data_IF_842340740781
#
_entry.id   IF_842340740781
#
_cell.length_a   1.000
_cell.length_b   1.000
_cell.length_c   1.000
_cell.angle_alpha   90.00
_cell.angle_beta   90.00
_cell.angle_gamma   90.00
#
_symmetry.space_group_name_H-M   'P 1'
#
loop_
_entity.id
_entity.type
_entity.pdbx_description
1 polymer ?
#
# COMPACT_ATOMS: atom_id res chain seq x y z
N UNK A 1 2.88 16.97 6.17
CA UNK A 1 3.57 15.15 5.59
C UNK A 1 4.69 15.97 5.20
N UNK A 2 5.88 15.74 5.75
CA UNK A 2 7.30 15.71 5.21
C UNK A 2 7.54 14.88 4.49
N UNK A 3 7.65 14.72 2.75
CA UNK A 3 8.06 13.86 1.86
C UNK A 3 9.45 13.71 1.90
N UNK A 4 10.08 14.69 2.22
CA UNK A 4 11.97 14.44 1.96
C UNK A 4 12.83 13.41 3.29
N UNK A 5 12.26 13.02 4.23
CA UNK A 5 12.56 11.53 4.48
C UNK A 5 13.17 10.72 3.34
N UNK A 6 14.25 10.37 3.63
CA UNK A 6 15.38 9.36 2.92
C UNK A 6 15.39 8.23 3.14
N UNK A 7 14.86 7.25 2.54
CA UNK A 7 15.01 5.36 2.66
C UNK A 7 16.45 5.09 3.77
N UNK A 8 15.95 5.03 4.39
CA UNK A 8 17.12 4.12 5.25
C UNK A 8 17.16 2.11 4.62
N UNK A 9 17.70 1.91 3.54
CA UNK A 9 17.26 0.55 3.03
C UNK A 9 15.84 0.93 2.98
N UNK A 10 15.11 -0.63 3.24
CA UNK A 10 14.18 -1.10 2.99
C UNK A 10 12.91 -0.72 4.25
N UNK A 11 13.62 -0.48 5.17
CA UNK A 11 12.71 -0.08 6.68
C UNK A 11 11.22 0.67 5.99
N UNK A 12 10.06 0.54 6.50
CA UNK A 12 8.99 1.12 6.55
C UNK A 12 8.95 2.42 7.39
N UNK A 13 8.89 3.70 6.45
CA UNK A 13 8.49 4.93 6.99
C UNK A 13 7.54 5.72 7.87
N UNK A 14 7.78 5.80 8.72
CA UNK A 14 6.58 6.60 9.62
C UNK A 14 5.64 7.32 9.52
N UNK A 15 5.93 8.27 7.87
CA UNK A 15 4.69 8.54 7.13
C UNK A 15 4.12 7.72 6.41
N UNK A 16 4.77 6.30 5.95
CA UNK A 16 3.58 5.57 5.21
C UNK A 16 2.68 4.38 6.40
N UNK A 17 3.26 4.04 7.30
CA UNK A 17 2.52 3.10 8.06
C UNK A 17 1.70 4.45 8.80
N UNK A 18 1.59 5.37 9.26
CA UNK A 18 0.58 6.45 9.86
C UNK A 18 -0.55 6.89 8.26
N UNK A 19 -0.32 6.96 7.10
CA UNK A 19 -1.03 7.52 6.01
C UNK A 19 -1.86 5.57 6.08
N UNK A 20 -1.28 4.90 5.92
CA UNK A 20 -1.63 3.44 5.79
C UNK A 20 -2.89 3.18 6.85
N UNK A 21 -2.73 3.38 8.08
CA UNK A 21 -3.33 3.70 9.47
C UNK A 21 -4.64 4.28 9.92
N UNK A 22 -4.49 5.99 8.85
CA UNK A 22 -5.43 6.91 8.65
C UNK A 22 -6.15 6.27 7.77
N UNK A 23 -5.59 5.81 6.64
CA UNK A 23 -7.01 5.34 5.41
C UNK A 23 -7.66 4.47 5.71
N UNK A 24 -6.94 3.56 6.49
CA UNK A 24 -8.19 2.20 7.02
C UNK A 24 -8.74 2.59 8.24
N UNK A 25 -8.62 3.58 8.60
CA UNK A 25 -9.59 4.42 10.32
C UNK A 25 -10.56 4.84 9.22
N UNK A 26 -10.53 5.81 8.44
CA UNK A 26 -11.35 6.48 7.94
C UNK A 26 -12.16 5.80 7.08
N UNK A 27 -11.71 4.21 6.14
CA UNK A 27 -12.07 3.24 5.62
C UNK A 27 -13.20 2.75 6.47
N UNK A 28 -12.85 2.35 7.30
CA UNK A 28 -14.04 1.57 8.85
C UNK A 28 -15.02 2.48 8.88
N UNK A 29 -14.89 3.72 9.05
CA UNK A 29 -15.99 4.32 9.36
C UNK A 29 -16.87 4.53 8.22
N UNK A 30 -16.57 4.30 7.23
CA UNK A 30 -17.35 4.41 5.54
C UNK A 30 -17.83 3.26 5.61
N UNK A 31 -16.91 1.95 5.30
CA UNK A 31 -17.33 0.66 5.51
C UNK A 31 -17.66 -0.32 6.41
N UNK A 32 -17.57 -0.41 7.27
CA UNK A 32 -18.12 -1.14 8.49
C UNK A 32 -19.56 -1.05 8.27
N UNK A 33 -20.53 -0.21 7.92
CA UNK A 33 -22.03 -0.27 7.14
C UNK A 33 -22.23 -1.85 6.36
N UNK A 34 -20.75 -2.11 5.67
CA UNK A 34 -21.41 -2.75 4.59
C UNK A 34 -20.40 -4.59 5.21
N UNK A 35 -20.52 -4.48 6.42
CA UNK A 35 -20.13 -5.91 6.93
C UNK A 35 -18.33 -6.42 6.20
N UNK A 36 -17.73 -5.05 6.18
CA UNK A 36 -16.17 -5.87 5.35
C UNK A 36 -15.49 -5.82 6.27
N UNK A 37 -14.60 -6.78 6.83
CA UNK A 37 -13.52 -7.34 7.60
C UNK A 37 -12.37 -6.84 7.18
N UNK A 38 -12.41 -6.83 6.22
CA UNK A 38 -10.93 -6.57 5.49
C UNK A 38 -10.97 -4.85 4.41
N UNK A 39 -9.84 -4.26 4.67
CA UNK A 39 -9.85 -3.23 4.07
C UNK A 39 -8.40 -3.25 3.21
N UNK A 40 -8.71 -3.38 2.13
CA UNK A 40 -7.46 -3.13 1.77
C UNK A 40 -7.13 -2.09 1.30
N UNK A 41 -5.74 -1.31 1.56
CA UNK A 41 -4.85 -0.21 1.16
C UNK A 41 -4.28 -0.39 0.20
N UNK A 42 -4.23 0.07 -1.43
CA UNK A 42 -2.56 0.78 -2.04
C UNK A 42 -2.33 1.60 -2.32
N UNK A 43 -1.02 2.16 -1.65
CA UNK A 43 -0.53 3.27 -1.40
C UNK A 43 0.43 3.33 -2.19
N UNK A 44 0.57 4.63 -3.00
CA UNK A 44 1.77 4.62 -3.86
C UNK A 44 2.70 5.40 -3.03
N UNK A 45 3.60 5.38 -2.66
CA UNK A 45 4.44 6.49 -1.56
C UNK A 45 6.40 6.83 -2.25
N UNK A 46 5.89 8.04 -2.57
CA UNK A 46 7.12 8.63 -2.87
C UNK A 46 7.76 9.51 -2.00
N UNK A 47 8.99 9.35 -2.00
CA UNK A 47 10.35 9.85 -0.94
C UNK A 47 10.83 10.29 -1.52
N UNK A 48 12.27 11.11 -0.65
CA UNK A 48 13.32 11.77 -1.27
C UNK A 48 13.38 12.49 -2.74
N UNK A 49 14.49 12.34 -3.01
CA UNK A 49 14.96 12.73 -4.47
C UNK A 49 14.45 11.70 -5.39
N UNK A 50 12.92 11.52 -6.12
CA UNK A 50 12.38 10.92 -7.21
C UNK A 50 12.32 9.42 -7.16
N UNK A 51 12.13 9.18 -5.50
CA UNK A 51 11.95 7.38 -5.39
C UNK A 51 11.10 7.23 -4.79
N UNK A 52 10.13 5.90 -5.01
CA UNK A 52 8.78 5.39 -4.85
C UNK A 52 8.96 3.86 -4.88
N UNK A 53 7.95 3.42 -3.99
CA UNK A 53 7.39 2.11 -4.17
C UNK A 53 6.24 1.98 -3.43
N UNK A 54 5.14 0.44 -3.30
CA UNK A 54 3.91 0.28 -3.44
C UNK A 54 4.01 -0.51 -2.35
N UNK A 55 2.81 -0.15 -1.26
CA UNK A 55 2.15 -0.89 -0.26
C UNK A 55 1.32 -0.78 -0.83
N UNK A 56 0.76 -2.21 0.03
CA UNK A 56 -0.41 -3.20 0.24
C UNK A 56 -0.44 -3.41 1.34
N UNK A 57 -1.50 -2.91 1.80
CA UNK A 57 -1.88 -3.34 3.13
C UNK A 57 -3.58 -3.99 3.54
N UNK A 58 -4.23 -4.77 4.41
CA UNK A 58 -5.15 -5.10 5.44
C UNK A 58 -5.06 -5.15 6.41
N UNK A 59 -6.28 -5.10 7.04
CA UNK A 59 -6.18 -5.74 8.54
C UNK A 59 -7.17 -6.77 8.71
N UNK A 60 -6.66 -8.06 9.34
CA UNK A 60 -7.24 -9.52 9.15
C UNK A 60 -8.14 -9.54 10.37
N UNK A 61 -8.64 -8.88 11.22
CA UNK A 61 -9.09 -8.62 12.41
C UNK A 61 -8.35 -8.63 14.02
N UNK A 62 -6.77 -9.40 13.63
CA UNK A 62 -5.74 -8.72 14.64
C UNK A 62 -4.66 -8.31 14.59
N UNK A 63 -4.17 -7.82 13.50
CA UNK A 63 -2.74 -7.44 12.93
C UNK A 63 -3.22 -6.84 11.50
N UNK A 64 -2.56 -5.53 11.68
CA UNK A 64 -2.31 -4.70 10.39
C UNK A 64 -0.84 -5.61 9.65
N UNK A 65 -1.45 -6.04 8.61
CA UNK A 65 -0.67 -6.80 7.09
C UNK A 65 -0.22 -5.74 6.31
N UNK A 66 1.34 -5.54 5.93
CA UNK A 66 2.04 -4.15 5.10
C UNK A 66 2.46 -5.04 4.55
N UNK A 67 2.61 -4.92 3.11
CA UNK A 67 3.30 -5.67 1.84
C UNK A 67 4.32 -4.31 1.53
N UNK A 68 5.36 -4.31 0.98
CA UNK A 68 6.23 -3.58 0.01
C UNK A 68 6.97 -3.85 -0.71
N UNK A 69 7.11 -3.22 -2.08
CA UNK A 69 7.95 -3.75 -2.93
C UNK A 69 9.26 -3.14 -2.48
N UNK A 70 10.37 -3.39 -3.16
CA UNK A 70 11.33 -2.70 -2.82
C UNK A 70 11.33 -1.31 -3.34
N UNK A 71 12.53 -0.18 -3.23
CA UNK A 71 12.73 1.07 -3.79
C UNK A 71 12.75 1.01 -5.14
N UNK A 72 12.08 2.06 -6.06
CA UNK A 72 11.75 2.28 -7.41
C UNK A 72 12.37 3.60 -8.01
N UNK A 73 13.55 3.38 -8.18
CA UNK A 73 14.33 5.08 -9.08
C UNK A 73 13.06 5.96 -10.14
N UNK A 74 13.37 7.18 -10.13
CA UNK A 74 12.67 7.82 -11.07
C UNK A 74 13.50 8.94 -11.17
N UNK A 75 14.74 8.77 -11.09
CA UNK A 75 16.04 10.31 -11.05
C UNK A 75 16.25 10.03 -12.42
N UNK A 76 16.07 9.04 -13.38
CA UNK A 76 16.23 9.37 -15.17
C UNK A 76 14.78 8.91 -15.72
N UNK A 77 15.10 9.12 -17.10
CA UNK A 77 14.17 8.73 -17.65
C UNK A 77 13.51 7.35 -18.15
N UNK A 78 14.77 6.44 -18.23
CA UNK A 78 15.02 5.15 -18.55
C UNK A 78 14.60 4.62 -17.44
N UNK A 79 14.83 5.06 -15.97
CA UNK A 79 14.33 4.26 -14.51
C UNK A 79 12.78 4.67 -14.24
N UNK A 80 12.32 5.63 -15.03
CA UNK A 80 11.09 6.24 -14.34
C UNK A 80 10.20 5.38 -15.38
N UNK A 81 10.85 5.56 -16.67
CA UNK A 81 10.02 4.01 -17.89
C UNK A 81 9.57 2.86 -17.42
N UNK A 82 10.80 2.13 -16.62
CA UNK A 82 10.75 0.83 -16.11
C UNK A 82 9.71 0.92 -14.59
N UNK A 83 10.04 1.79 -14.09
CA UNK A 83 9.28 1.81 -12.84
C UNK A 83 7.56 2.30 -12.84
N UNK A 84 7.75 2.76 -14.06
CA UNK A 84 6.09 3.62 -14.02
C UNK A 84 5.06 1.99 -14.72
N UNK A 85 5.94 1.53 -15.87
CA UNK A 85 5.16 0.15 -16.16
C UNK A 85 4.51 -0.78 -14.50
N UNK A 86 5.19 -0.82 -13.66
CA UNK A 86 5.04 -1.88 -12.11
C UNK A 86 3.78 -0.62 -11.73
N UNK A 87 3.82 0.30 -11.44
CA UNK A 87 2.84 1.30 -11.10
C UNK A 87 1.77 1.11 -11.63
N UNK A 88 1.53 1.10 -12.83
CA UNK A 88 0.29 1.22 -13.76
C UNK A 88 -0.22 -0.39 -13.40
N UNK A 89 0.37 -1.04 -13.84
CA UNK A 89 0.01 -2.72 -13.37
C UNK A 89 -0.64 -2.57 -12.68
N UNK A 90 -0.19 -2.29 -11.10
CA UNK A 90 -0.69 -2.36 -9.41
C UNK A 90 -1.50 -1.55 -9.98
N UNK A 91 -1.44 -0.21 -10.21
CA UNK A 91 -3.12 0.92 -10.36
C UNK A 91 -4.34 0.39 -10.94
N UNK A 92 -3.98 -0.78 -12.33
CA UNK A 92 -4.73 -1.46 -13.10
C UNK A 92 -5.36 -2.78 -12.56
N UNK A 93 -5.14 -3.23 -11.12
CA UNK A 93 -5.33 -4.37 -10.72
C UNK A 93 -6.94 -3.82 -9.86
N UNK A 94 -7.74 -5.12 -10.59
CA UNK A 94 -9.40 -4.68 -9.89
C UNK A 94 -8.69 -5.06 -8.62
N UNK A 95 -9.37 -4.23 -7.34
CA UNK A 95 -9.29 -4.97 -5.63
C UNK A 95 -10.22 -5.91 -5.42
N UNK A 96 -9.30 -7.14 -5.01
CA UNK A 96 -10.07 -8.19 -4.87
C UNK A 96 -10.76 -8.36 -3.45
N UNK A 97 -11.64 -7.67 -3.33
CA UNK A 97 -12.19 -7.00 -1.86
C UNK A 97 -13.54 -8.37 -1.65
N UNK A 98 -13.48 -9.51 -2.30
CA UNK A 98 -14.17 -10.66 -1.48
C UNK A 98 -13.04 -11.79 -0.81
N UNK A 99 -13.21 -11.11 0.55
CA UNK A 99 -11.96 -11.67 1.05
C UNK A 99 -13.22 -12.57 2.12
N UNK A 100 -14.38 -12.73 1.41
CA UNK A 100 -15.21 -14.01 2.80
C UNK A 100 -14.75 -15.13 2.20
N UNK A 101 -14.03 -15.31 0.57
CA UNK A 101 -13.34 -16.45 0.45
C UNK A 101 -12.55 -17.32 0.81
N UNK A 102 -11.56 -16.21 1.75
CA UNK A 102 -10.30 -16.48 1.94
C UNK A 102 -10.84 -17.56 3.14
N UNK A 103 -11.93 -17.55 3.76
CA UNK A 103 -12.53 -18.26 4.98
C UNK A 103 -12.45 -19.93 4.85
N UNK A 104 -12.16 -20.30 3.40
CA UNK A 104 -12.57 -21.88 3.41
C UNK A 104 -11.39 -22.48 3.29
N UNK A 105 -10.05 -22.27 3.18
CA UNK A 105 -9.04 -23.62 2.55
C UNK A 105 -8.54 -24.05 3.83
N UNK A 106 -8.59 -23.67 4.80
CA UNK A 106 -7.41 -23.81 6.50
C UNK A 106 -8.22 -24.01 7.63
N UNK A 107 -9.68 -24.73 7.38
CA UNK A 107 -10.18 -25.31 8.63
C UNK A 107 -10.36 -27.13 8.57
#
# INVERSE_FOLDING_TARGET
>A
MRHDAQPKGEELLRGEALTVAATMITGLDRLSSYGFVYIPVLLFSFMGTLQGRILQAYFDGEKLVIWKTKIYSFGSAEDAKRSIDVFMQQMACDPRLDTKSVIRDDL
#
